data_IF_404693913083
#
_entry.id   IF_404693913083
#
_cell.length_a   1.000
_cell.length_b   1.000
_cell.length_c   1.000
_cell.angle_alpha   90.00
_cell.angle_beta   90.00
_cell.angle_gamma   90.00
#
_symmetry.space_group_name_H-M   'P 1'
#
loop_
_entity.id
_entity.type
_entity.pdbx_description
1 polymer ?
#
# COMPACT_ATOMS: atom_id res chain seq x y z
N UNK A 1 -12.69 42.20 -25.84
CA UNK A 1 -11.25 40.96 -25.15
C UNK A 1 -12.04 40.03 -23.72
N UNK A 2 -11.78 38.54 -23.96
CA UNK A 2 -11.61 37.84 -22.90
C UNK A 2 -10.69 38.30 -22.82
N UNK A 3 -11.48 38.72 -20.91
CA UNK A 3 -10.35 39.41 -19.88
C UNK A 3 -9.23 38.12 -19.77
N UNK A 4 -7.94 38.17 -19.83
CA UNK A 4 -7.12 37.56 -19.70
C UNK A 4 -6.54 37.03 -17.70
N UNK A 5 -7.87 37.48 -17.10
CA UNK A 5 -7.55 37.10 -15.29
C UNK A 5 -6.76 35.93 -14.94
N UNK A 6 -6.81 34.74 -15.19
CA UNK A 6 -5.90 33.52 -15.29
C UNK A 6 -4.46 34.41 -15.12
N UNK A 7 -4.06 34.75 -16.38
CA UNK A 7 -2.56 35.38 -16.73
C UNK A 7 -2.32 36.06 -16.01
N UNK A 8 -3.40 37.19 -15.80
CA UNK A 8 -2.61 38.22 -14.82
C UNK A 8 -2.33 37.80 -13.33
N UNK A 9 -3.59 37.07 -12.79
CA UNK A 9 -3.32 36.31 -11.41
C UNK A 9 -2.17 36.05 -11.78
N UNK A 10 -1.26 34.87 -12.49
CA UNK A 10 -0.26 34.29 -12.38
C UNK A 10 0.96 35.48 -12.63
N UNK A 11 1.06 36.80 -13.35
CA UNK A 11 1.70 37.80 -13.61
C UNK A 11 1.92 38.58 -12.38
N UNK A 12 1.45 38.46 -11.76
CA UNK A 12 1.12 39.07 -10.24
C UNK A 12 2.56 39.07 -9.00
N UNK A 13 3.34 39.97 -8.85
CA UNK A 13 4.82 40.12 -8.08
C UNK A 13 4.87 39.09 -7.16
N UNK A 14 3.61 38.50 -6.23
CA UNK A 14 3.55 37.71 -5.77
C UNK A 14 3.10 36.24 -6.07
N UNK A 15 2.98 35.90 -7.37
CA UNK A 15 2.78 34.87 -7.83
C UNK A 15 3.34 34.33 -8.75
N UNK A 16 4.54 35.06 -9.33
CA UNK A 16 5.86 34.84 -10.33
C UNK A 16 6.44 33.24 -9.83
N UNK A 17 6.71 33.02 -8.61
CA UNK A 17 7.43 31.98 -8.56
C UNK A 17 6.47 31.18 -7.59
N UNK A 18 5.30 31.04 -7.78
CA UNK A 18 4.42 30.42 -7.15
C UNK A 18 4.31 28.56 -6.58
N UNK A 19 4.71 28.32 -7.83
CA UNK A 19 5.19 26.83 -8.07
C UNK A 19 6.26 26.33 -7.41
N UNK A 20 7.19 27.24 -6.75
CA UNK A 20 8.30 27.10 -5.81
C UNK A 20 7.86 27.58 -4.46
N UNK A 21 6.68 27.90 -4.11
CA UNK A 21 5.85 27.56 -2.74
C UNK A 21 5.86 26.70 -2.09
N UNK A 22 5.77 26.62 -1.30
CA UNK A 22 5.57 25.56 -0.13
C UNK A 22 3.94 24.81 -0.27
N UNK A 23 3.62 23.81 -0.69
CA UNK A 23 1.89 23.88 -0.71
C UNK A 23 1.38 24.97 -1.91
N UNK A 24 1.50 24.60 -3.03
CA UNK A 24 1.42 25.84 -3.98
C UNK A 24 -0.23 25.28 -4.75
N UNK A 25 -0.72 24.45 -4.13
CA UNK A 25 -1.81 23.68 -4.45
C UNK A 25 -2.73 24.55 -4.10
N UNK A 26 -2.35 24.93 -2.69
CA UNK A 26 -3.50 25.78 -1.68
C UNK A 26 -3.71 27.67 -2.35
N UNK A 27 -2.95 27.74 -2.90
CA UNK A 27 -2.49 29.19 -3.57
C UNK A 27 -3.47 28.93 -5.00
N UNK A 28 -3.12 27.70 -5.61
CA UNK A 28 -4.11 27.89 -6.96
C UNK A 28 -5.58 27.75 -6.57
N UNK A 29 -5.75 26.24 -5.71
CA UNK A 29 -6.81 25.99 -5.28
C UNK A 29 -7.55 27.26 -4.96
N UNK A 30 -7.46 28.37 -3.61
CA UNK A 30 -8.00 29.49 -3.71
C UNK A 30 -8.44 30.80 -4.67
N UNK A 31 -7.32 30.26 -6.29
CA UNK A 31 -7.69 31.29 -7.55
C UNK A 31 -8.34 30.65 -8.33
N UNK A 32 -8.48 29.29 -8.70
CA UNK A 32 -9.95 28.57 -9.07
C UNK A 32 -11.12 28.95 -8.88
N UNK A 33 -11.48 29.30 -7.14
CA UNK A 33 -12.55 29.27 -6.75
C UNK A 33 -13.47 30.85 -7.44
N UNK A 34 -12.53 31.34 -7.87
CA UNK A 34 -12.91 32.98 -8.78
C UNK A 34 -13.62 32.25 -10.24
N UNK A 35 -14.84 32.45 -10.15
CA UNK A 35 -15.50 32.14 -11.77
C UNK A 35 -15.35 32.80 -12.47
N UNK A 36 -14.25 34.22 -12.69
CA UNK A 36 -13.76 34.88 -13.66
C UNK A 36 -12.40 34.10 -14.21
N UNK A 37 -11.85 33.28 -13.05
CA UNK A 37 -10.59 32.60 -13.75
C UNK A 37 -11.01 31.45 -14.01
N UNK A 38 -11.68 30.62 -13.19
CA UNK A 38 -12.39 29.59 -14.05
C UNK A 38 -12.75 29.95 -15.89
N UNK A 39 -13.59 30.75 -16.21
CA UNK A 39 -13.95 31.42 -17.51
C UNK A 39 -13.01 31.77 -18.38
N UNK A 40 -11.85 31.87 -17.66
CA UNK A 40 -10.23 32.53 -18.27
C UNK A 40 -10.12 31.74 -18.42
N UNK A 41 -9.69 30.34 -18.10
CA UNK A 41 -8.91 29.11 -18.14
C UNK A 41 -9.62 28.66 -19.54
N UNK A 42 -11.17 28.16 -19.07
CA UNK A 42 -11.55 27.74 -19.66
C UNK A 42 -12.23 28.36 -21.56
N UNK A 43 -12.03 29.55 -21.14
CA UNK A 43 -12.13 30.37 -22.90
C UNK A 43 -10.69 30.70 -23.48
N UNK A 44 -9.79 29.82 -23.49
CA UNK A 44 -8.44 30.21 -23.83
C UNK A 44 -7.87 28.64 -23.74
N UNK A 45 -7.34 27.89 -25.00
CA UNK A 45 -6.43 27.43 -24.96
C UNK A 45 -4.92 27.12 -24.39
N UNK A 46 -4.36 28.47 -24.55
CA UNK A 46 -3.35 28.77 -24.04
C UNK A 46 -3.49 28.73 -22.44
N UNK A 47 -4.34 29.10 -21.52
CA UNK A 47 -4.75 29.46 -20.62
C UNK A 47 -5.14 27.90 -19.91
N UNK A 48 -5.66 27.05 -20.60
CA UNK A 48 -5.66 25.81 -20.31
C UNK A 48 -4.81 24.99 -20.31
N UNK A 49 -4.03 25.39 -21.18
CA UNK A 49 -2.59 24.33 -21.27
C UNK A 49 -1.52 24.57 -20.21
N UNK A 50 -1.70 26.11 -19.88
CA UNK A 50 -0.75 26.29 -18.82
C UNK A 50 -1.23 25.80 -17.50
N UNK A 51 -2.67 26.01 -17.55
CA UNK A 51 -3.00 24.90 -15.78
C UNK A 51 -2.99 23.89 -15.99
N UNK A 52 -3.18 23.32 -17.48
CA UNK A 52 -3.01 21.53 -17.18
C UNK A 52 -1.17 21.87 -16.63
N UNK A 53 -0.32 22.56 -17.40
CA UNK A 53 1.49 22.19 -16.66
C UNK A 53 1.29 22.66 -15.30
N UNK A 54 0.74 23.41 -14.86
CA UNK A 54 0.63 23.61 -13.35
C UNK A 54 0.47 22.23 -12.67
N UNK A 55 -0.85 22.20 -12.85
CA UNK A 55 -2.03 20.99 -12.01
C UNK A 55 -0.51 19.79 -12.32
N UNK A 56 -0.06 19.25 -13.42
CA UNK A 56 0.85 18.13 -13.50
C UNK A 56 2.45 18.52 -12.62
N UNK A 57 2.80 19.55 -12.70
CA UNK A 57 4.06 20.19 -12.00
C UNK A 57 2.92 19.69 -10.30
N UNK A 58 2.47 19.88 -9.77
CA UNK A 58 2.35 19.75 -8.70
C UNK A 58 1.86 18.52 -8.09
N UNK A 59 1.29 17.76 -9.13
CA UNK A 59 0.99 15.92 -9.12
C UNK A 59 2.20 15.47 -8.89
N UNK A 60 2.98 16.12 -10.02
CA UNK A 60 4.18 14.75 -9.92
C UNK A 60 5.29 15.46 -8.97
N UNK A 61 5.30 17.01 -8.13
CA UNK A 61 6.04 17.04 -7.02
C UNK A 61 5.52 16.38 -5.73
N UNK A 62 4.41 16.06 -5.41
CA UNK A 62 3.61 15.67 -4.40
C UNK A 62 3.83 14.44 -4.50
N UNK A 63 3.69 13.41 -6.03
CA UNK A 63 4.03 12.11 -5.94
C UNK A 63 5.40 11.82 -5.42
N UNK A 64 6.66 12.98 -6.13
CA UNK A 64 8.13 12.98 -5.07
C UNK A 64 8.27 12.86 -4.14
N UNK A 65 7.60 13.94 -3.58
CA UNK A 65 7.78 13.87 -2.03
C UNK A 65 6.98 12.68 -1.19
N UNK A 66 6.09 12.33 -1.66
CA UNK A 66 5.23 11.22 -0.69
C UNK A 66 6.38 10.24 -1.06
N UNK A 67 7.06 9.47 -2.30
CA UNK A 67 7.53 8.09 -2.94
C UNK A 67 8.93 8.15 -1.95
N UNK A 68 9.72 9.99 -1.97
CA UNK A 68 10.99 9.86 -1.49
C UNK A 68 10.91 9.64 0.32
N UNK A 69 10.20 10.41 0.85
CA UNK A 69 9.88 10.66 2.42
C UNK A 69 9.49 8.86 2.78
N UNK A 70 8.70 8.28 2.31
CA UNK A 70 8.28 7.31 2.48
C UNK A 70 9.58 5.89 2.32
N UNK A 71 10.15 6.12 1.17
CA UNK A 71 11.79 5.28 1.20
C UNK A 71 12.48 5.45 1.72
N UNK A 72 12.90 7.08 2.00
CA UNK A 72 13.72 6.99 3.37
C UNK A 72 13.46 6.66 4.31
N UNK A 73 12.18 6.59 5.22
CA UNK A 73 11.80 6.28 6.19
C UNK A 73 11.97 4.18 6.42
N UNK A 74 11.49 4.07 4.98
CA UNK A 74 11.94 2.34 5.00
C UNK A 74 13.54 2.26 4.96
N UNK A 75 14.31 2.75 4.31
CA UNK A 75 15.42 2.06 4.62
C UNK A 75 16.29 2.29 6.28
N UNK A 76 15.03 3.00 7.09
CA UNK A 76 15.74 3.29 8.17
C UNK A 76 15.13 1.54 8.95
N UNK A 77 14.30 1.15 8.26
CA UNK A 77 13.25 -0.13 8.60
C UNK A 77 14.88 -1.13 8.86
N UNK A 78 15.07 -2.03 9.84
CA UNK A 78 15.91 -2.60 9.96
C UNK A 78 15.48 -4.13 9.79
N UNK A 79 16.01 -5.45 9.34
CA UNK A 79 15.73 -6.70 9.38
C UNK A 79 14.92 -7.61 10.23
N UNK A 80 15.44 -6.97 11.63
CA UNK A 80 14.79 -6.87 13.15
C UNK A 80 13.43 -6.65 12.64
N UNK A 81 13.10 -5.38 12.63
CA UNK A 81 12.08 -5.35 12.40
C UNK A 81 10.67 -5.82 11.59
N UNK A 82 10.97 -6.48 10.80
CA UNK A 82 10.28 -7.19 9.72
C UNK A 82 10.46 -8.59 10.52
N UNK A 83 11.31 -9.35 11.21
CA UNK A 83 11.20 -10.60 11.70
C UNK A 83 10.31 -10.90 12.73
N UNK A 84 10.28 -10.06 13.78
CA UNK A 84 9.01 -9.98 14.60
C UNK A 84 8.05 -8.91 13.96
N UNK A 85 7.11 -8.86 13.10
CA UNK A 85 5.87 -8.27 12.78
C UNK A 85 4.87 -7.34 13.41
N UNK A 86 4.94 -7.64 14.75
CA UNK A 86 4.42 -7.20 15.99
C UNK A 86 4.36 -5.51 15.83
N UNK A 87 5.44 -5.33 15.77
CA UNK A 87 5.81 -4.23 16.21
C UNK A 87 4.86 -2.96 14.56
N UNK A 88 4.68 -3.90 13.76
CA UNK A 88 3.72 -2.65 12.90
C UNK A 88 2.45 -3.18 13.09
N UNK A 89 2.27 -4.33 13.93
CA UNK A 89 0.55 -4.20 14.45
C UNK A 89 -0.02 -3.54 15.89
N UNK A 90 1.06 -3.23 16.53
CA UNK A 90 0.62 -2.82 17.98
C UNK A 90 2.13 -1.72 17.95
N UNK A 91 1.66 -0.74 18.45
CA UNK A 91 1.80 0.58 18.73
C UNK A 91 2.86 0.52 19.70
N UNK A 92 2.41 -0.36 20.89
CA UNK A 92 3.32 -0.69 22.02
C UNK A 92 4.63 -1.48 21.82
N UNK A 93 4.81 -2.03 21.21
CA UNK A 93 5.48 -3.22 20.69
C UNK A 93 6.36 -2.41 19.27
N UNK A 94 6.20 -1.51 19.39
CA UNK A 94 6.78 -0.65 17.67
C UNK A 94 8.06 -0.23 18.44
N UNK A 95 9.38 -0.40 17.63
CA UNK A 95 11.02 0.29 17.41
C UNK A 95 11.09 1.45 17.00
N UNK A 96 11.55 2.31 17.54
CA UNK A 96 11.75 3.54 17.33
C UNK A 96 11.71 3.58 15.85
N UNK A 97 12.04 2.59 15.28
CA UNK A 97 12.67 3.18 13.33
C UNK A 97 10.98 2.71 13.06
N UNK A 98 9.99 1.95 13.38
CA UNK A 98 8.77 1.81 13.36
C UNK A 98 7.69 2.29 13.46
N UNK A 99 7.98 3.43 14.81
CA UNK A 99 7.36 4.33 15.21
C UNK A 99 7.55 5.66 14.48
N UNK A 100 8.93 5.97 14.23
CA UNK A 100 8.66 7.26 13.08
C UNK A 100 8.33 7.17 11.37
N UNK A 101 8.38 5.44 11.17
CA UNK A 101 7.48 5.36 9.68
C UNK A 101 6.37 5.62 10.11
N UNK A 102 5.73 5.47 10.90
CA UNK A 102 4.36 5.41 11.20
C UNK A 102 3.63 7.00 11.76
N UNK A 103 4.76 7.67 11.82
CA UNK A 103 4.52 8.55 12.43
C UNK A 103 4.47 9.96 10.55
N UNK A 104 5.65 9.50 10.55
CA UNK A 104 5.68 9.96 8.58
C UNK A 104 4.45 9.69 8.09
N UNK A 105 3.38 8.77 7.99
CA UNK A 105 2.72 8.03 7.58
C UNK A 105 1.64 8.59 7.68
N UNK A 106 1.29 9.42 9.49
CA UNK A 106 0.19 9.63 9.56
C UNK A 106 0.72 11.48 9.67
N UNK A 107 1.46 11.82 8.76
CA UNK A 107 1.95 13.04 8.64
C UNK A 107 1.18 13.61 7.06
N UNK A 108 1.54 12.93 6.54
CA UNK A 108 1.72 12.30 5.09
C UNK A 108 -0.29 12.01 4.11
N UNK A 109 -0.82 10.98 5.34
CA UNK A 109 -1.55 11.46 5.65
C UNK A 109 -3.11 12.58 5.54
N UNK A 110 -2.50 13.27 7.14
CA UNK A 110 -2.87 14.64 7.38
C UNK A 110 -2.97 15.80 6.12
N UNK A 111 -1.70 15.50 5.49
CA UNK A 111 -1.36 16.42 4.49
C UNK A 111 -2.63 16.41 3.55
N UNK A 112 -2.89 14.73 2.85
CA UNK A 112 -4.28 14.35 1.67
C UNK A 112 -4.95 14.73 2.62
N UNK A 113 -5.25 14.83 3.60
CA UNK A 113 -6.75 15.09 4.03
C UNK A 113 -7.34 16.36 3.98
N UNK A 114 -6.44 17.12 4.59
CA UNK A 114 -6.24 18.54 4.81
C UNK A 114 -6.28 19.18 3.59
N UNK A 115 -5.56 18.63 2.58
CA UNK A 115 -5.41 19.69 1.21
C UNK A 115 -6.78 19.70 0.36
N UNK A 116 -7.27 18.17 0.74
CA UNK A 116 -9.23 18.35 0.06
C UNK A 116 -10.03 18.89 1.47
N UNK A 117 -9.94 18.73 2.31
CA UNK A 117 -11.41 18.96 3.04
C UNK A 117 -11.39 19.63 3.83
N UNK A 118 -9.81 20.95 3.72
CA UNK A 118 -10.17 22.20 4.02
C UNK A 118 -11.12 23.40 3.22
N UNK A 119 -11.20 22.86 1.89
CA UNK A 119 -12.61 23.76 1.11
C UNK A 119 -13.90 23.17 1.89
N UNK A 120 -14.12 23.24 3.25
CA UNK A 120 -15.85 22.96 3.40
C UNK A 120 -16.68 24.13 2.25
N UNK A 121 -16.40 25.24 2.66
CA UNK A 121 -16.98 26.40 1.25
C UNK A 121 -16.96 26.43 0.16
N UNK A 122 -16.11 25.42 -0.41
CA UNK A 122 -15.93 25.80 -1.76
C UNK A 122 -15.73 24.40 -2.58
N UNK A 123 -17.20 23.59 -2.73
CA UNK A 123 -17.23 22.92 -3.77
C UNK A 123 -16.46 22.20 -4.62
N UNK A 124 -15.98 23.75 -5.38
CA UNK A 124 -15.34 23.40 -6.79
C UNK A 124 -13.54 23.18 -6.52
N UNK A 125 -13.21 23.86 -5.45
CA UNK A 125 -11.77 23.92 -4.93
C UNK A 125 -11.82 21.99 -4.13
N UNK A 126 -12.75 21.84 -3.61
CA UNK A 126 -12.62 20.10 -3.21
C UNK A 126 -12.42 19.35 -4.17
N UNK A 127 -12.95 19.60 -5.25
CA UNK A 127 -13.36 18.59 -6.28
C UNK A 127 -12.21 18.77 -6.92
N UNK A 128 -11.77 19.71 -7.78
CA UNK A 128 -10.21 19.41 -7.90
C UNK A 128 -9.01 19.31 -7.51
N UNK A 129 -8.82 19.47 -5.81
CA UNK A 129 -8.00 19.09 -4.84
C UNK A 129 -8.27 17.43 -5.24
N UNK A 130 -9.45 16.80 -4.85
CA UNK A 130 -9.94 15.32 -5.03
C UNK A 130 -9.54 15.11 -6.10
N UNK A 131 -9.89 15.36 -7.78
CA UNK A 131 -9.08 14.73 -8.88
C UNK A 131 -7.32 15.14 -8.89
N UNK A 132 -7.39 15.53 -8.02
CA UNK A 132 -5.65 15.70 -8.31
C UNK A 132 -4.75 14.92 -7.56
N UNK A 133 -5.45 14.72 -6.59
CA UNK A 133 -5.29 13.45 -5.39
C UNK A 133 -5.06 12.19 -6.37
N UNK A 134 -6.49 12.02 -6.80
CA UNK A 134 -6.48 10.94 -7.75
C UNK A 134 -5.43 10.78 -8.78
N UNK A 135 -4.69 11.66 -9.60
CA UNK A 135 -3.84 11.65 -10.36
C UNK A 135 -1.98 11.48 -9.68
N UNK A 136 -2.31 12.04 -8.22
CA UNK A 136 -0.95 11.68 -7.37
C UNK A 136 -1.32 10.10 -7.30
N UNK A 137 -1.82 9.36 -7.45
CA UNK A 137 -2.12 8.16 -6.83
C UNK A 137 -1.95 7.43 -8.27
N UNK A 138 -2.09 7.59 -9.40
CA UNK A 138 -1.60 6.81 -10.65
C UNK A 138 -0.79 7.33 -10.98
N UNK A 139 0.09 8.48 -10.49
CA UNK A 139 1.84 9.18 -10.50
C UNK A 139 2.73 7.96 -10.09
N UNK A 140 2.14 7.64 -8.64
CA UNK A 140 2.67 6.77 -7.76
C UNK A 140 2.65 5.15 -8.00
N UNK A 141 1.73 4.78 -8.61
CA UNK A 141 1.51 3.65 -9.32
C UNK A 141 2.20 3.22 -10.75
N UNK A 142 2.43 4.34 -11.27
CA UNK A 142 3.49 4.27 -12.21
C UNK A 142 5.05 4.32 -12.08
N UNK A 143 4.89 4.77 -11.28
CA UNK A 143 6.64 5.11 -10.55
C UNK A 143 7.10 3.98 -9.76
N UNK A 144 5.92 2.72 -9.77
CA UNK A 144 6.45 1.44 -8.85
C UNK A 144 6.52 2.24 -7.03
N UNK A 145 5.49 2.90 -7.03
CA UNK A 145 5.68 3.51 -5.36
C UNK A 145 4.17 3.12 -5.02
N UNK A 146 3.95 1.58 -4.70
CA UNK A 146 2.91 0.83 -4.36
C UNK A 146 2.68 1.29 -2.64
N UNK A 147 3.70 1.30 -1.95
CA UNK A 147 3.41 1.98 -0.55
C UNK A 147 2.43 3.17 -0.58
N UNK A 148 3.15 4.24 -1.34
CA UNK A 148 2.31 5.51 -1.10
C UNK A 148 1.19 5.52 -2.34
N UNK A 149 0.82 4.59 -3.64
CA UNK A 149 -0.52 4.63 -3.77
C UNK A 149 -1.30 4.25 -2.81
N UNK A 150 -0.83 3.02 -2.13
CA UNK A 150 -1.87 2.41 -1.70
C UNK A 150 -2.43 3.72 -0.01
N UNK A 151 -1.45 4.02 0.64
CA UNK A 151 -1.23 5.58 1.72
C UNK A 151 -2.28 6.59 0.71
N UNK A 152 -1.97 6.72 -0.39
CA UNK A 152 -3.04 8.05 -0.95
C UNK A 152 -4.62 7.39 -1.29
N UNK A 153 -4.73 6.25 -2.22
CA UNK A 153 -5.71 5.62 -2.43
C UNK A 153 -6.85 5.39 -1.31
N UNK A 154 -6.31 4.58 -0.39
CA UNK A 154 -7.44 4.18 0.49
C UNK A 154 -7.74 5.38 1.48
N UNK A 155 -6.72 6.57 1.35
CA UNK A 155 -6.97 7.77 1.98
C UNK A 155 -8.53 7.97 0.74
N UNK A 156 -8.60 8.54 -0.10
CA UNK A 156 -9.14 8.76 -1.36
C UNK A 156 -10.54 8.60 -0.82
N UNK A 157 -10.73 6.66 -0.70
CA UNK A 157 -12.16 6.08 -0.53
C UNK A 157 -12.59 6.26 0.24
N UNK A 158 -11.67 6.49 1.69
CA UNK A 158 -12.36 6.71 2.62
C UNK A 158 -12.96 8.15 2.43
N UNK A 159 -12.64 9.32 1.54
CA UNK A 159 -12.95 11.01 1.68
C UNK A 159 -14.19 10.78 0.76
N UNK A 160 -14.28 9.77 0.13
CA UNK A 160 -15.11 9.78 -1.52
C UNK A 160 -16.61 10.15 -0.88
N UNK A 161 -17.57 10.70 -1.14
CA UNK A 161 -18.79 10.54 -1.59
C UNK A 161 -19.26 10.69 -2.53
N UNK A 162 -20.55 10.58 -2.96
CA UNK A 162 -21.24 10.39 -4.07
C UNK A 162 -21.22 11.63 -4.97
N UNK A 163 -21.06 12.51 -4.65
CA UNK A 163 -21.09 14.15 -5.56
C UNK A 163 -19.39 14.03 -5.37
N UNK A 164 -18.62 14.04 -4.74
CA UNK A 164 -17.28 14.30 -5.73
C UNK A 164 -16.69 12.97 -6.30
N UNK A 165 -17.94 11.76 -6.42
CA UNK A 165 -17.04 11.04 -8.06
C UNK A 165 -17.92 11.58 -8.75
N UNK A 166 -19.49 11.87 -8.73
CA UNK A 166 -20.41 12.14 -9.21
C UNK A 166 -20.06 13.68 -10.44
N UNK A 167 -19.18 14.32 -9.58
CA UNK A 167 -18.40 15.53 -10.13
C UNK A 167 -17.59 15.64 -10.71
N UNK A 168 -16.47 14.45 -10.99
CA UNK A 168 -15.43 14.07 -11.68
C UNK A 168 -15.68 14.30 -13.17
N UNK A 169 -14.69 14.52 -13.97
CA UNK A 169 -15.00 14.08 -15.81
C UNK A 169 -14.63 12.92 -15.49
N UNK A 170 -15.33 12.75 -16.75
CA UNK A 170 -15.81 11.19 -17.08
C UNK A 170 -14.78 10.17 -17.01
N UNK A 171 -13.58 10.39 -18.01
CA UNK A 171 -12.25 9.95 -17.72
C UNK A 171 -11.35 9.56 -16.15
N UNK A 172 -11.66 10.62 -15.92
CA UNK A 172 -11.27 10.76 -13.97
C UNK A 172 -12.26 9.56 -13.36
N UNK A 173 -13.82 9.61 -13.60
CA UNK A 173 -14.31 8.65 -13.15
C UNK A 173 -14.28 7.17 -13.15
N UNK A 174 -13.52 6.52 -14.69
CA UNK A 174 -13.35 5.60 -15.09
C UNK A 174 -12.18 5.17 -14.39
N UNK A 175 -11.08 6.10 -14.43
CA UNK A 175 -9.66 6.11 -13.87
C UNK A 175 -9.81 5.32 -12.51
N UNK A 176 -10.62 6.50 -11.74
CA UNK A 176 -10.71 5.85 -10.14
C UNK A 176 -11.53 4.96 -10.20
N UNK A 177 -12.38 4.56 -10.59
CA UNK A 177 -13.14 2.91 -10.19
C UNK A 177 -12.11 1.94 -10.86
N UNK A 178 -10.70 1.64 -11.70
CA UNK A 178 -10.40 1.31 -12.32
C UNK A 178 -9.37 1.04 -10.89
N UNK A 179 -8.70 2.26 -10.31
CA UNK A 179 -8.27 2.07 -9.01
C UNK A 179 -8.93 1.65 -8.14
N UNK A 180 -9.98 1.54 -8.41
CA UNK A 180 -10.73 1.36 -7.10
C UNK A 180 -10.96 -0.66 -6.79
N UNK A 181 -10.89 -1.00 -8.19
CA UNK A 181 -10.81 -2.68 -8.42
C UNK A 181 -9.16 -2.75 -8.18
N UNK A 182 -8.14 -2.21 -8.10
CA UNK A 182 -7.30 -2.62 -8.29
C UNK A 182 -6.34 -2.62 -6.86
N UNK A 183 -7.70 -1.56 -6.17
CA UNK A 183 -6.63 -1.70 -4.52
C UNK A 183 -7.96 -2.33 -3.62
N UNK A 184 -8.88 -3.09 -4.01
CA UNK A 184 -9.55 -3.88 -3.83
C UNK A 184 -8.73 -5.05 -2.46
N UNK A 185 -9.10 -4.94 -1.21
CA UNK A 185 -8.90 -5.79 -0.42
C UNK A 185 -9.19 -7.41 -0.45
N UNK A 186 -9.97 -7.71 -1.52
CA UNK A 186 -10.68 -9.31 -1.54
C UNK A 186 -9.81 -9.80 -2.10
N UNK A 187 -9.53 -11.11 -1.93
CA UNK A 187 -8.47 -12.33 -1.73
C UNK A 187 -7.15 -12.22 -1.23
N UNK A 188 -6.98 -11.29 -0.26
CA UNK A 188 -5.86 -10.30 0.33
C UNK A 188 -5.21 -9.33 -0.63
N UNK A 189 -5.66 -8.37 -1.44
CA UNK A 189 -5.67 -7.32 -2.56
C UNK A 189 -4.84 -8.31 -3.35
N UNK A 190 -5.77 -9.54 -4.01
CA UNK A 190 -5.15 -10.50 -5.27
C UNK A 190 -5.10 -9.53 -6.73
N UNK A 191 -5.93 -8.41 -6.92
CA UNK A 191 -5.51 -7.29 -8.07
C UNK A 191 -4.16 -6.50 -7.74
N UNK A 192 -3.95 -5.86 -6.73
CA UNK A 192 -2.91 -5.07 -6.33
C UNK A 192 -1.24 -6.29 -6.51
N UNK A 193 -1.62 -7.56 -6.22
CA UNK A 193 -0.72 -8.34 -5.78
C UNK A 193 -0.01 -8.96 -7.32
N UNK A 194 -1.13 -9.00 -7.96
CA UNK A 194 -0.76 -9.41 -9.57
C UNK A 194 -0.31 -8.42 -10.53
N UNK A 195 -1.05 -7.26 -10.47
CA UNK A 195 -0.53 -5.94 -10.62
C UNK A 195 1.05 -5.72 -10.53
N UNK A 196 1.44 -5.73 -9.38
CA UNK A 196 2.56 -5.95 -8.90
C UNK A 196 4.05 -6.95 -9.65
N UNK A 197 3.41 -8.03 -9.35
CA UNK A 197 4.06 -9.36 -10.20
C UNK A 197 3.93 -9.37 -11.19
N UNK A 198 3.20 -8.67 -12.35
CA UNK A 198 3.53 -8.86 -13.92
C UNK A 198 4.51 -7.45 -14.25
N UNK A 199 4.93 -6.74 -13.46
CA UNK A 199 5.30 -5.33 -13.91
C UNK A 199 6.88 -5.09 -12.62
N UNK A 200 7.48 -5.74 -12.61
CA UNK A 200 8.49 -5.88 -12.02
C UNK A 200 9.85 -5.02 -12.22
N UNK A 201 10.26 -4.35 -11.35
CA UNK A 201 11.33 -3.38 -11.32
C UNK A 201 11.97 -3.08 -10.56
N UNK A 202 13.12 -2.21 -10.38
CA UNK A 202 14.24 -2.56 -9.87
C UNK A 202 13.30 -1.02 -8.89
N UNK A 203 12.67 0.02 -9.28
CA UNK A 203 12.34 0.71 -8.46
C UNK A 203 11.41 0.55 -7.77
N UNK A 204 10.78 -0.87 -7.45
CA UNK A 204 9.48 -1.66 -7.17
C UNK A 204 9.40 -0.99 -5.50
N UNK A 205 8.20 -0.76 -4.86
CA UNK A 205 8.43 -0.57 -3.68
C UNK A 205 7.10 -0.81 -3.12
N UNK A 206 6.79 -1.94 -2.65
CA UNK A 206 5.53 -2.85 -1.95
C UNK A 206 5.43 -2.27 -1.11
N UNK A 207 4.06 -2.03 -0.38
CA UNK A 207 2.87 -1.93 0.01
C UNK A 207 3.66 -2.59 1.45
N UNK A 208 3.99 -1.75 2.65
CA UNK A 208 4.71 -2.68 3.77
C UNK A 208 3.67 -3.71 4.23
N UNK A 209 2.36 -3.50 4.45
CA UNK A 209 1.32 -4.36 5.45
C UNK A 209 1.33 -5.45 4.52
N UNK A 210 1.49 -5.58 2.96
CA UNK A 210 1.47 -6.94 2.61
C UNK A 210 2.59 -7.48 2.67
N UNK A 211 3.80 -6.85 2.98
CA UNK A 211 4.90 -7.75 3.81
C UNK A 211 4.96 -8.18 5.00
N UNK A 212 4.18 -7.86 5.75
CA UNK A 212 5.02 -7.92 7.16
C UNK A 212 3.58 -8.64 8.04
N UNK A 213 2.71 -8.73 6.93
CA UNK A 213 1.08 -9.35 6.89
C UNK A 213 1.68 -10.91 6.68
N UNK A 214 2.12 -11.06 5.09
CA UNK A 214 2.97 -11.87 5.13
C UNK A 214 3.99 -12.86 5.77
N UNK A 215 4.70 -11.94 6.07
CA UNK A 215 5.94 -13.02 7.49
C UNK A 215 4.98 -13.50 8.73
N UNK A 216 3.82 -12.59 9.16
CA UNK A 216 3.53 -12.79 10.15
C UNK A 216 2.83 -14.39 10.23
N UNK A 217 2.14 -14.51 9.02
CA UNK A 217 1.19 -15.44 8.77
C UNK A 217 2.23 -16.79 8.87
N UNK A 218 3.64 -16.81 8.02
CA UNK A 218 4.51 -17.41 8.00
C UNK A 218 5.12 -17.85 9.33
N UNK A 219 5.41 -16.64 10.07
CA UNK A 219 5.93 -16.99 11.58
C UNK A 219 4.28 -17.94 12.06
N UNK A 220 3.37 -17.47 12.15
CA UNK A 220 2.21 -18.37 13.14
C UNK A 220 2.41 -19.73 12.32
N UNK A 221 2.71 -20.00 11.00
CA UNK A 221 2.59 -21.06 10.73
C UNK A 221 3.79 -21.67 10.57
N UNK A 222 4.88 -21.49 10.96
CA UNK A 222 5.67 -21.91 11.42
C UNK A 222 5.83 -22.64 13.23
N UNK A 223 5.02 -21.56 13.93
CA UNK A 223 5.13 -22.29 15.63
C UNK A 223 4.10 -23.10 15.36
N UNK A 224 3.07 -23.11 14.32
CA UNK A 224 1.88 -24.53 14.80
C UNK A 224 2.73 -25.87 14.02
N UNK A 225 3.34 -25.93 13.31
CA UNK A 225 4.07 -26.85 12.39
C UNK A 225 4.88 -27.79 13.84
N UNK A 226 5.97 -27.10 14.31
CA UNK A 226 6.68 -26.87 15.36
C UNK A 226 6.27 -27.64 16.77
N UNK A 227 4.74 -27.01 17.00
CA UNK A 227 4.18 -27.36 18.33
C UNK A 227 3.42 -28.65 17.76
N UNK A 228 2.78 -28.80 16.26
CA UNK A 228 2.07 -30.40 16.24
C UNK A 228 3.18 -30.89 16.32
N UNK A 229 4.91 -31.37 15.85
CA UNK A 229 5.84 -31.85 15.79
C UNK A 229 5.75 -32.46 17.10
N UNK A 230 6.08 -31.42 18.15
CA UNK A 230 6.57 -32.11 19.41
C UNK A 230 5.24 -32.84 20.29
N UNK A 231 3.98 -32.68 19.57
CA UNK A 231 3.04 -33.53 20.17
C UNK A 231 3.24 -34.88 19.31
N UNK A 232 3.41 -35.18 17.81
CA UNK A 232 3.66 -36.17 17.12
C UNK A 232 4.86 -36.86 17.79
N UNK A 233 6.05 -36.06 17.76
CA UNK A 233 6.92 -36.75 18.25
C UNK A 233 6.72 -37.61 20.00
N UNK A 234 5.84 -36.25 20.98
CA UNK A 234 5.65 -37.54 21.88
C UNK A 234 4.82 -38.63 21.56
N UNK A 235 3.41 -38.62 20.73
CA UNK A 235 3.06 -39.76 20.87
C UNK A 235 3.66 -40.84 19.85
N UNK A 236 4.35 -40.37 19.29
CA UNK A 236 5.30 -41.51 18.73
C UNK A 236 6.24 -42.62 19.39
N UNK A 237 6.71 -41.71 20.66
CA UNK A 237 7.67 -42.28 21.77
C UNK A 237 6.27 -43.26 22.71
N UNK A 238 5.24 -42.74 22.38
CA UNK A 238 4.35 -43.64 23.52
C UNK A 238 3.85 -44.97 22.62
N UNK A 239 3.29 -44.79 21.30
CA UNK A 239 3.17 -45.74 20.22
C UNK A 239 4.64 -46.75 20.59
N UNK A 240 5.24 -46.19 20.09
CA UNK A 240 6.59 -47.35 20.10
C UNK A 240 6.98 -48.48 21.37
N UNK A 241 6.47 -47.70 22.64
CA UNK A 241 6.82 -48.11 23.70
C UNK A 241 5.57 -49.17 24.15
N UNK A 242 4.23 -48.84 23.90
CA UNK A 242 3.01 -50.12 23.70
C UNK A 242 3.51 -51.08 22.72
N UNK A 243 4.18 -50.68 21.80
CA UNK A 243 4.10 -51.87 20.92
C UNK A 243 5.47 -52.43 21.25
N UNK A 244 6.31 -51.88 21.44
CA UNK A 244 7.90 -52.42 22.21
C UNK A 244 7.05 -53.62 23.65
N UNK A 245 5.89 -53.42 24.00
CA UNK A 245 5.21 -53.60 25.06
C UNK A 245 4.73 -55.13 24.76
N UNK A 246 3.88 -55.54 23.68
CA UNK A 246 3.24 -55.79 23.47
C UNK A 246 3.81 -56.75 22.36
N UNK A 247 5.09 -56.56 21.67
CA UNK A 247 5.86 -57.61 21.32
C UNK A 247 6.82 -58.30 22.39
N UNK A 248 6.96 -58.20 23.69
CA UNK A 248 7.14 -58.93 24.28
C UNK A 248 6.42 -59.84 24.79
N UNK A 249 4.97 -59.22 24.55
CA UNK A 249 3.91 -60.23 25.48
C UNK A 249 3.62 -61.43 24.16
N UNK A 250 4.02 -61.35 23.44
CA UNK A 250 3.92 -62.39 22.45
C UNK A 250 5.42 -63.57 22.28
N UNK A 251 4.71 -64.96 22.72
CA UNK A 251 5.59 -66.13 22.87
C UNK A 251 6.22 -66.62 21.29
N UNK A 252 5.53 -65.95 19.72
CA UNK A 252 6.66 -66.14 18.46
C UNK A 252 6.84 -64.46 18.29
N UNK A 253 8.02 -64.54 17.29
CA UNK A 253 8.85 -62.79 16.90
C UNK A 253 8.96 -63.25 15.82
N UNK A 254 8.42 -64.22 14.89
CA UNK A 254 7.69 -64.66 13.84
C UNK A 254 6.20 -63.69 13.26
N UNK A 255 5.57 -63.86 13.77
CA UNK A 255 4.08 -63.72 14.27
C UNK A 255 4.17 -61.48 14.30
N UNK A 256 5.25 -61.37 14.87
CA UNK A 256 5.61 -59.91 14.85
C UNK A 256 5.99 -59.14 13.54
N UNK A 257 6.86 -60.09 13.05
CA UNK A 257 7.32 -59.80 12.00
C UNK A 257 6.33 -59.74 11.03
N UNK A 258 5.88 -61.11 10.45
CA UNK A 258 5.16 -60.66 9.98
C UNK A 258 3.67 -59.62 9.90
N UNK A 259 3.38 -59.58 11.11
CA UNK A 259 2.41 -58.56 10.95
C UNK A 259 3.42 -57.05 10.59
N UNK A 260 4.23 -56.60 11.47
CA UNK A 260 4.84 -55.47 10.62
C UNK A 260 5.37 -55.14 9.47
N UNK A 261 5.57 -56.19 8.81
CA UNK A 261 5.80 -56.41 7.10
C UNK A 261 4.41 -55.75 6.09
N UNK A 262 3.06 -57.14 6.61
CA UNK A 262 2.04 -56.57 5.99
C UNK A 262 1.75 -55.15 6.32
N UNK A 263 1.84 -54.35 7.31
CA UNK A 263 1.14 -53.17 7.80
C UNK A 263 2.27 -51.97 7.17
N UNK A 264 3.56 -52.45 7.03
CA UNK A 264 4.45 -51.68 6.43
C UNK A 264 4.77 -52.06 4.67
N UNK A 265 4.05 -52.62 3.95
CA UNK A 265 4.29 -52.99 2.72
C UNK A 265 2.27 -52.78 2.35
N UNK A 266 1.38 -52.41 3.12
CA UNK A 266 0.47 -52.34 2.92
C UNK A 266 -0.83 -53.38 2.24
N UNK A 267 -0.34 -54.59 2.61
CA UNK A 267 -0.67 -55.84 2.44
C UNK A 267 -1.57 -56.27 2.98
N UNK A 268 -2.77 -57.04 2.65
CA UNK A 268 -4.11 -57.41 3.54
C UNK A 268 -3.70 -58.41 4.85
N UNK A 269 -3.96 -58.42 5.94
CA UNK A 269 -3.26 -59.33 6.87
C UNK A 269 -4.29 -60.24 6.89
N UNK A 270 -3.73 -61.08 6.51
CA UNK A 270 -4.41 -62.47 7.19
C UNK A 270 -5.37 -62.48 8.37
N UNK A 271 -6.20 -63.51 7.89
CA UNK A 271 -7.37 -63.38 9.07
C UNK A 271 -7.22 -64.04 10.70
N UNK A 272 -6.33 -65.19 10.39
CA UNK A 272 -5.70 -65.67 11.22
C UNK A 272 -4.52 -64.36 12.70
N UNK A 273 -4.31 -63.86 11.69
CA UNK A 273 -3.24 -63.12 12.77
C UNK A 273 -3.73 -61.42 12.75
N UNK A 274 -5.11 -61.18 12.14
CA UNK A 274 -6.07 -60.65 12.50
C UNK A 274 -7.02 -60.78 13.88
N UNK A 275 -7.07 -61.72 13.91
CA UNK A 275 -7.80 -62.46 15.34
C UNK A 275 -6.75 -62.48 16.55
N UNK A 276 -6.88 -61.61 17.30
CA UNK A 276 -5.87 -61.38 18.86
C UNK A 276 -5.16 -60.05 18.33
N UNK A 277 -4.63 -59.44 17.44
CA UNK A 277 -3.41 -58.37 17.11
C UNK A 277 -4.17 -57.74 16.85
N UNK A 278 -5.46 -57.13 16.76
CA UNK A 278 -6.13 -55.59 16.07
C UNK A 278 -5.48 -54.02 16.81
N UNK A 279 -5.35 -55.16 18.22
CA UNK A 279 -4.60 -52.99 18.54
C UNK A 279 -3.14 -52.90 18.84
N UNK A 280 -2.23 -53.86 18.10
CA UNK A 280 -0.68 -54.05 17.92
C UNK A 280 -0.98 -53.34 16.23
N UNK A 281 -1.86 -53.82 15.37
CA UNK A 281 -1.98 -53.43 13.86
C UNK A 281 -2.56 -52.22 14.08
N UNK A 282 -3.29 -51.59 14.58
CA UNK A 282 -3.90 -49.98 15.09
C UNK A 282 -2.09 -49.32 15.60
N UNK A 283 -1.73 -50.01 16.29
CA UNK A 283 -0.55 -49.22 16.48
C UNK A 283 0.74 -48.88 15.43
N UNK A 284 0.89 -49.96 15.07
CA UNK A 284 1.79 -50.37 13.62
C UNK A 284 1.40 -49.27 12.38
N UNK A 285 0.36 -49.47 12.61
CA UNK A 285 -0.55 -48.35 11.29
C UNK A 285 -0.21 -46.63 12.18
N UNK A 286 -0.72 -46.22 13.19
CA UNK A 286 -0.54 -45.19 13.85
C UNK A 286 0.66 -44.44 13.83
N UNK A 287 2.05 -45.45 14.20
CA UNK A 287 3.37 -45.39 14.15
C UNK A 287 3.99 -44.79 13.13
N UNK A 288 3.57 -45.30 11.61
CA UNK A 288 3.07 -45.38 10.25
C UNK A 288 3.12 -44.09 10.10
N UNK A 289 1.75 -43.89 10.06
CA UNK A 289 1.02 -42.38 9.55
C UNK A 289 1.58 -41.41 10.68
N UNK A 290 2.18 -41.26 11.65
CA UNK A 290 2.47 -39.80 12.53
C UNK A 290 4.44 -40.23 12.09
N UNK A 291 4.77 -41.18 11.63
CA UNK A 291 6.11 -40.79 10.48
C UNK A 291 6.25 -40.22 9.49
N UNK A 292 4.92 -40.33 8.75
CA UNK A 292 4.48 -39.41 7.15
C UNK A 292 3.88 -38.26 7.31
N UNK A 293 3.04 -37.80 8.58
CA UNK A 293 2.98 -36.82 9.01
C UNK A 293 3.93 -35.44 9.75
N UNK A 294 5.03 -36.21 10.15
CA UNK A 294 6.54 -35.40 10.58
C UNK A 294 7.22 -35.07 9.29
N UNK A 295 7.05 -36.24 8.34
CA UNK A 295 7.92 -35.78 7.18
C UNK A 295 7.20 -34.43 6.45
N UNK A 296 6.47 -35.05 6.08
CA UNK A 296 5.08 -33.91 5.41
C UNK A 296 5.12 -32.57 6.04
N UNK A 297 5.27 -32.45 7.90
CA UNK A 297 5.45 -31.18 8.53
C UNK A 297 6.65 -30.70 8.25
N UNK A 298 7.88 -31.75 8.14
CA UNK A 298 9.00 -31.14 7.48
C UNK A 298 9.17 -30.45 6.38
N UNK A 299 8.75 -30.60 5.43
CA UNK A 299 8.65 -30.51 3.71
C UNK A 299 8.32 -29.07 4.04
N UNK A 300 6.67 -28.46 4.66
CA UNK A 300 6.17 -27.24 5.07
C UNK A 300 7.15 -26.57 5.25
N UNK A 301 7.20 -27.24 6.76
CA UNK A 301 8.57 -26.09 7.46
C UNK A 301 9.78 -25.37 6.50
N UNK A 302 10.41 -26.52 5.90
CA UNK A 302 11.30 -26.02 4.77
C UNK A 302 11.12 -24.83 3.89
N UNK A 303 9.67 -24.83 3.16
CA UNK A 303 9.06 -23.85 2.17
C UNK A 303 8.78 -23.21 2.68
N UNK A 304 7.99 -23.09 4.23
CA UNK A 304 7.82 -21.57 4.69
C UNK A 304 8.51 -20.75 5.13
N UNK A 305 9.96 -21.22 5.59
CA UNK A 305 11.41 -20.80 6.00
C UNK A 305 11.68 -20.15 5.02
N UNK A 306 11.71 -20.78 3.22
CA UNK A 306 12.70 -20.22 2.37
C UNK A 306 11.29 -19.19 1.77
N UNK A 307 10.43 -19.25 2.08
CA UNK A 307 9.22 -18.08 1.70
C UNK A 307 9.27 -16.91 2.49
N UNK A 308 10.00 -16.90 3.68
CA UNK A 308 10.76 -15.96 4.33
C UNK A 308 11.18 -15.47 4.53
N UNK A 309 12.21 -16.11 4.16
CA UNK A 309 13.81 -15.70 3.65
C UNK A 309 13.94 -15.01 2.60
N UNK A 310 12.74 -15.50 1.50
CA UNK A 310 12.43 -14.51 -0.01
C UNK A 310 11.90 -12.90 0.32
N UNK A 311 11.41 -13.05 1.20
CA UNK A 311 10.46 -12.38 1.49
C UNK A 311 11.44 -10.97 2.07
N UNK A 312 12.06 -11.54 3.34
CA UNK A 312 13.41 -10.82 3.85
C UNK A 312 14.59 -10.27 2.61
N UNK A 313 14.86 -11.01 1.67
CA UNK A 313 15.46 -10.53 0.26
C UNK A 313 15.10 -9.77 -0.32
N UNK A 314 13.96 -10.05 -0.91
CA UNK A 314 13.13 -8.83 -1.40
C UNK A 314 12.90 -7.40 -0.56
N UNK A 315 12.53 -7.22 0.69
CA UNK A 315 12.79 -6.19 1.41
C UNK A 315 14.22 -5.34 1.17
N UNK A 316 15.18 -6.27 1.46
CA UNK A 316 16.91 -6.13 1.54
C UNK A 316 16.92 -4.91 0.10
N UNK A 317 16.12 -5.81 -1.05
CA UNK A 317 16.40 -5.13 -2.27
C UNK A 317 15.78 -4.05 -2.83
N UNK A 318 14.66 -4.09 -2.01
CA UNK A 318 13.82 -2.34 -2.17
C UNK A 318 14.62 -1.38 -1.33
N UNK A 319 14.93 -2.04 -0.08
CA UNK A 319 16.17 -0.82 0.75
C UNK A 319 17.37 -0.48 -0.33
N UNK A 320 17.80 -0.81 -0.69
CA UNK A 320 18.91 -0.65 -1.70
C UNK A 320 18.81 0.12 -3.01
N UNK A 321 17.46 0.31 -3.18
CA UNK A 321 16.66 1.53 -4.41
C UNK A 321 17.41 2.95 -3.38
N UNK A 322 18.51 4.18 -4.52
CA UNK A 322 18.08 5.07 -4.00
C UNK A 322 17.69 6.10 -4.44
N UNK A 323 16.62 6.88 -4.23
CA UNK A 323 15.61 7.90 -5.18
C UNK A 323 16.04 8.87 -5.31
N UNK A 324 16.05 9.79 -6.27
CA UNK A 324 16.48 11.14 -6.49
C UNK A 324 16.25 12.17 -5.33
N UNK A 325 16.74 12.73 -4.83
CA UNK A 325 16.94 13.76 -3.60
C UNK A 325 15.94 15.12 -3.99
N UNK A 326 15.04 14.85 -2.74
CA UNK A 326 13.99 16.56 -3.04
C UNK A 326 14.84 17.50 -3.05
N UNK A 327 13.82 18.50 -3.97
CA UNK A 327 14.51 20.02 -4.95
C UNK A 327 14.52 20.62 -3.39
N UNK A 328 15.00 22.07 -2.81
CA UNK A 328 14.70 22.57 -1.89
C UNK A 328 13.46 22.86 -1.45
N UNK A 329 13.12 23.26 -2.72
CA UNK A 329 10.95 23.77 -2.24
C UNK A 329 10.33 22.78 -1.89
N UNK A 330 10.40 21.04 -1.87
CA UNK A 330 9.97 20.10 -1.97
C UNK A 330 10.10 20.14 -0.53
N UNK A 331 11.63 19.93 -0.01
CA UNK A 331 12.27 19.34 1.74
C UNK A 331 11.25 21.02 2.33
N UNK A 332 11.15 22.09 1.89
CA UNK A 332 10.68 23.16 2.81
C UNK A 332 8.94 23.02 2.48
N UNK A 333 8.35 21.96 1.55
CA UNK A 333 7.03 21.41 1.49
C UNK A 333 6.75 20.55 2.78
N UNK A 334 7.44 19.24 2.88
CA UNK A 334 7.46 18.48 3.84
C UNK A 334 7.58 19.40 5.02
N UNK A 335 8.71 20.06 5.51
CA UNK A 335 8.69 20.57 6.76
C UNK A 335 7.54 21.25 6.96
N UNK A 336 7.00 22.21 6.05
CA UNK A 336 5.81 22.82 6.46
C UNK A 336 4.64 21.91 6.90
N UNK A 337 4.44 20.35 6.07
CA UNK A 337 3.67 19.62 6.24
C UNK A 337 3.85 18.86 7.74
N UNK A 338 4.88 18.66 8.32
CA UNK A 338 5.35 18.12 9.36
C UNK A 338 5.56 19.01 10.34
N UNK A 339 5.03 20.37 10.33
CA UNK A 339 5.10 21.72 11.56
C UNK A 339 3.20 21.37 11.29
N UNK A 340 2.74 21.81 10.57
CA UNK A 340 0.78 21.71 10.57
C UNK A 340 0.93 20.55 11.10
N UNK A 341 1.00 19.34 11.15
CA UNK A 341 0.73 18.38 11.51
C UNK A 341 0.86 18.05 12.93
N UNK A 342 2.38 18.52 13.41
CA UNK A 342 1.93 18.32 14.75
C UNK A 342 1.60 19.61 16.11
N UNK A 343 1.57 20.78 15.14
CA UNK A 343 0.55 21.99 15.82
C UNK A 343 -0.79 21.31 15.67
N UNK A 344 -1.33 20.65 14.98
CA UNK A 344 -2.60 20.07 14.55
C UNK A 344 -2.45 19.18 15.87
N UNK A 345 -2.06 18.32 16.49
CA UNK A 345 -2.13 17.31 17.02
C UNK A 345 -1.76 17.65 18.43
N UNK A 346 -0.97 18.97 19.13
CA UNK A 346 -1.02 19.47 19.71
C UNK A 346 -2.02 20.00 20.25
N UNK A 347 -2.77 21.24 19.49
CA UNK A 347 -4.03 21.86 19.47
C UNK A 347 -5.36 20.82 19.92
N UNK A 348 -5.18 19.68 19.29
CA UNK A 348 -6.09 18.34 19.69
C UNK A 348 -5.91 18.22 21.07
N UNK A 349 -5.25 18.14 20.89
CA UNK A 349 -4.50 17.13 22.87
C UNK A 349 -5.34 18.35 24.01
N UNK A 350 -4.62 19.71 23.24
CA UNK A 350 -5.30 21.01 23.96
C UNK A 350 -6.32 20.96 23.98
N UNK A 351 -7.50 20.05 23.44
CA UNK A 351 -8.85 20.69 23.32
C UNK A 351 -9.21 21.84 22.68
N UNK A 352 -8.16 22.51 22.25
CA UNK A 352 -8.70 23.93 21.33
C UNK A 352 -9.30 23.76 19.83
N UNK A 353 -9.01 22.00 19.54
CA UNK A 353 -9.91 21.65 17.86
C UNK A 353 -10.38 20.48 18.43
N UNK A 354 -11.59 20.19 18.15
CA UNK A 354 -12.12 18.93 17.95
C UNK A 354 -11.94 17.72 17.03
N UNK A 355 -11.88 16.78 17.64
CA UNK A 355 -11.69 15.34 16.17
C UNK A 355 -12.94 15.90 15.76
N UNK A 356 -12.95 16.83 14.58
CA UNK A 356 -14.06 16.98 13.46
C UNK A 356 -13.70 15.96 12.70
N UNK A 357 -14.42 14.36 13.03
CA UNK A 357 -15.04 13.69 11.48
C UNK A 357 -15.29 14.74 10.56
N UNK A 358 -14.73 15.31 9.57
CA UNK A 358 -15.02 15.99 8.69
C UNK A 358 -16.37 15.72 8.74
N UNK A 359 -17.85 16.69 8.79
CA UNK A 359 -18.78 16.68 9.01
C UNK A 359 -19.18 17.06 7.61
N UNK A 360 -19.62 16.08 7.09
CA UNK A 360 -20.27 15.94 5.66
C UNK A 360 -21.69 17.44 6.00
N UNK A 361 -21.23 18.84 6.01
CA UNK A 361 -22.18 19.43 5.96
C UNK A 361 -22.91 19.13 4.64
N UNK A 362 -24.21 19.41 4.36
CA UNK A 362 -24.88 19.41 2.93
C UNK A 362 -24.24 20.61 2.16
N UNK A 363 -22.90 20.37 1.42
CA UNK A 363 -22.28 21.51 0.50
C UNK A 363 -23.47 21.59 -0.90
N UNK A 364 -23.82 22.36 -1.59
CA UNK A 364 -23.78 22.07 -2.69
C UNK A 364 -22.85 21.61 -3.63
N UNK A 365 -23.61 20.74 -4.79
CA UNK A 365 -22.66 20.02 -5.63
C UNK A 365 -21.41 21.05 -6.24
N UNK A 366 -20.27 20.80 -6.72
CA UNK A 366 -19.70 21.51 -7.78
C UNK A 366 -19.91 21.44 -8.78
N UNK A 367 -20.24 23.18 -9.54
CA UNK A 367 -20.27 22.96 -11.11
C UNK A 367 -18.98 23.20 -11.93
N UNK A 368 -17.89 22.49 -11.49
CA UNK A 368 -16.63 22.95 -12.03
C UNK A 368 -16.50 22.33 -13.46
N UNK A 369 -16.86 20.90 -13.37
CA UNK A 369 -16.46 19.84 -14.97
C UNK A 369 -18.24 19.94 -15.72
N UNK A 370 -19.20 20.49 -14.86
CA UNK A 370 -20.85 20.17 -15.41
C UNK A 370 -20.58 21.26 -16.05
N UNK A 371 -20.50 22.43 -15.76
CA UNK A 371 -20.63 23.48 -16.37
C UNK A 371 -19.01 24.11 -17.85
N UNK A 372 -18.56 23.00 -17.46
CA UNK A 372 -16.76 22.91 -18.18
C UNK A 372 -16.60 24.64 -18.06
N UNK A 373 -16.22 24.83 -16.71
CA UNK A 373 -15.60 25.73 -16.13
C UNK A 373 -14.20 25.36 -15.51
N UNK A 374 -13.67 24.49 -15.90
CA UNK A 374 -12.37 23.77 -16.25
C UNK A 374 -12.81 23.07 -17.00
N UNK A 375 -11.09 23.04 -18.05
CA UNK A 375 -11.26 21.55 -18.75
C UNK A 375 -10.96 20.32 -18.40
N UNK A 376 -11.90 19.02 -18.64
CA UNK A 376 -11.46 17.92 -18.71
C UNK A 376 -9.97 17.30 -19.25
N UNK A 377 -8.92 17.54 -18.81
CA UNK A 377 -7.55 17.73 -19.61
C UNK A 377 -6.74 16.23 -20.08
N UNK A 378 -7.75 15.24 -19.95
CA UNK A 378 -7.41 13.96 -19.90
C UNK A 378 -7.75 12.69 -21.07
N UNK A 379 -7.04 13.36 -21.89
CA UNK A 379 -7.02 12.12 -23.96
C UNK A 379 -5.18 12.01 -23.46
N UNK A 380 -4.97 11.68 -22.25
CA UNK A 380 -3.49 11.53 -22.61
C UNK A 380 -3.10 9.93 -22.25
N UNK A 381 -3.18 8.95 -22.66
CA UNK A 381 -2.70 7.93 -22.79
C UNK A 381 -1.24 8.01 -23.67
N UNK A 382 -0.29 7.96 -22.82
CA UNK A 382 1.14 7.26 -23.41
C UNK A 382 2.61 8.50 -23.64
N UNK A 383 2.05 9.67 -23.13
CA UNK A 383 3.25 10.70 -23.44
C UNK A 383 3.79 11.57 -22.51
N UNK A 384 5.27 11.45 -22.01
CA UNK A 384 5.44 12.13 -21.09
C UNK A 384 5.20 13.53 -21.30
N UNK A 385 5.07 14.27 -19.90
CA UNK A 385 4.54 15.51 -19.87
C UNK A 385 5.07 16.49 -20.75
N UNK A 386 6.91 16.05 -20.45
CA UNK A 386 7.58 16.61 -21.36
C UNK A 386 7.55 17.04 -22.53
N UNK A 387 6.88 16.01 -23.31
CA UNK A 387 7.31 15.51 -24.77
C UNK A 387 5.94 16.50 -25.09
N UNK A 388 4.73 16.36 -24.37
CA UNK A 388 3.75 16.71 -24.62
C UNK A 388 3.40 18.62 -24.90
N UNK A 389 4.34 19.15 -23.75
CA UNK A 389 4.12 20.45 -23.74
C UNK A 389 5.34 21.14 -24.76
N UNK A 390 6.26 20.07 -24.98
CA UNK A 390 7.32 20.66 -26.05
C UNK A 390 6.66 20.94 -27.79
N UNK A 391 5.35 20.16 -28.13
CA UNK A 391 4.65 19.85 -29.25
C UNK A 391 3.54 21.11 -28.48
N UNK A 392 3.28 21.32 -27.80
CA UNK A 392 1.86 22.72 -27.90
C UNK A 392 2.38 24.11 -27.40
N UNK A 393 3.20 23.70 -26.86
CA UNK A 393 4.32 25.49 -26.45
C UNK A 393 5.17 25.42 -27.22
N UNK A 394 5.43 26.10 -28.54
CA UNK A 394 5.87 26.66 -29.15
C UNK A 394 7.44 27.27 -27.74
N UNK A 395 8.63 27.43 -27.77
CA UNK A 395 9.31 27.81 -26.68
C UNK A 395 9.11 29.20 -26.37
N UNK A 396 8.61 29.80 -25.44
CA UNK A 396 8.01 30.43 -24.86
C UNK A 396 9.46 31.19 -24.22
N UNK A 397 10.29 32.39 -24.45
CA UNK A 397 10.76 33.59 -23.65
C UNK A 397 10.92 33.75 -22.34
N UNK A 398 11.08 32.57 -21.33
CA UNK A 398 11.16 32.34 -20.36
C UNK A 398 12.34 31.41 -20.10
N UNK A 399 13.33 32.38 -20.29
CA UNK A 399 14.95 31.06 -20.14
C UNK A 399 14.55 30.87 -18.66
N UNK A 400 15.13 30.04 -18.21
CA UNK A 400 15.54 29.01 -16.88
C UNK A 400 16.73 30.40 -16.69
N UNK A 401 16.65 30.86 -15.53
CA UNK A 401 17.07 31.43 -14.71
C UNK A 401 18.41 30.78 -14.40
N UNK A 402 19.68 30.64 -14.74
CA UNK A 402 21.05 29.78 -14.17
C UNK A 402 21.32 29.84 -12.75
#
# INVERSE_FOLDING_TARGET
MPSNVFLEWLSQRGNLQFLFDPLCSEQLDKAIVSTSVQKSIAGSKKNQALYGYIENRIVTDYATLIDFKLREAFVRLTQEDFKDPKGFECKDKSSAHQNKYFTLRNELEYFLKKDILQHQDSPDAKLNAFRRWIEIADVLLSRHCYEGFLLVFTNLQLIASPDLVRGLPQNIQNSYNELCHLNSPSKNHLALRSFIKNRTNEADFSPLILIYHAIAMINESIVHIREQDIVLKSRKKQVRREISRLQKELDDDSTFRDLFQCVDHHQSVPGDLVSGNRYLISLLQENKRISKDLEQNQEILSEQVKQRSDLLDTITKQQQYKPRPLSSHLEKSYHLIHCRYYKHNRDLKMGLISDERFSQAYSLPSRLYSESLLPSFWNRRGSSAEDHWRAMMKPSCLEPAQ
#
